data_IF_135910146535
#
_entry.id   IF_135910146535
#
_cell.length_a   1.000
_cell.length_b   1.000
_cell.length_c   1.000
_cell.angle_alpha   90.00
_cell.angle_beta   90.00
_cell.angle_gamma   90.00
#
_symmetry.space_group_name_H-M   'P 1'
#
loop_
_entity.id
_entity.type
_entity.pdbx_description
1 polymer ?
#
# COMPACT_ATOMS: atom_id res chain seq x y z
N UNK A 1 35.29 -22.20 -33.41
CA UNK A 1 34.65 -22.62 -32.29
C UNK A 1 35.43 -21.85 -31.14
N UNK A 2 34.85 -20.44 -30.95
CA UNK A 2 35.47 -19.61 -29.94
C UNK A 2 34.50 -19.14 -29.09
N UNK A 3 34.32 -19.66 -27.79
CA UNK A 3 33.16 -19.40 -26.87
C UNK A 3 32.83 -18.12 -26.15
N UNK A 4 31.42 -17.62 -26.85
CA UNK A 4 31.25 -16.72 -25.96
C UNK A 4 30.51 -16.68 -24.93
N UNK A 5 31.49 -15.52 -24.05
CA UNK A 5 30.64 -16.25 -22.35
C UNK A 5 29.52 -15.77 -22.20
N UNK A 6 29.05 -16.76 -21.53
CA UNK A 6 27.64 -16.59 -21.18
C UNK A 6 27.17 -15.42 -20.42
N UNK A 7 26.34 -14.47 -20.72
CA UNK A 7 25.66 -13.59 -20.08
C UNK A 7 25.08 -13.52 -19.11
N UNK A 8 25.72 -14.05 -17.61
CA UNK A 8 25.24 -14.36 -15.95
C UNK A 8 24.79 -13.05 -15.84
N UNK A 9 23.29 -12.44 -16.60
CA UNK A 9 23.06 -11.79 -15.82
C UNK A 9 23.18 -11.53 -14.61
N UNK A 10 23.94 -10.94 -13.65
CA UNK A 10 23.97 -10.72 -12.38
C UNK A 10 22.47 -10.25 -11.94
N UNK A 11 22.29 -11.98 -11.08
CA UNK A 11 20.62 -11.82 -10.18
C UNK A 11 20.48 -11.05 -9.40
N UNK A 12 21.79 -9.85 -9.20
CA UNK A 12 20.98 -8.34 -8.27
C UNK A 12 20.30 -8.03 -8.10
N UNK A 13 19.19 -8.71 -7.60
CA UNK A 13 18.07 -8.20 -6.34
C UNK A 13 16.68 -7.15 -8.16
N UNK A 14 16.37 -8.21 -9.12
CA UNK A 14 15.61 -7.35 -9.71
C UNK A 14 14.12 -7.54 -8.51
N UNK A 15 14.28 -6.22 -7.86
CA UNK A 15 13.10 -6.46 -7.05
C UNK A 15 11.72 -5.41 -7.19
N UNK A 16 10.48 -5.57 -7.24
CA UNK A 16 9.37 -5.41 -7.31
C UNK A 16 8.80 -3.84 -7.41
N UNK A 17 8.47 -3.05 -8.03
CA UNK A 17 8.28 -1.78 -8.26
C UNK A 17 6.90 -1.81 -7.74
N UNK A 18 6.64 -1.03 -6.58
CA UNK A 18 4.94 -0.73 -6.75
C UNK A 18 4.04 -1.03 -7.60
N UNK A 19 3.83 -0.44 -8.71
CA UNK A 19 2.87 -0.70 -9.84
C UNK A 19 3.02 -2.71 -10.04
N UNK A 20 4.13 -3.18 -10.35
CA UNK A 20 3.82 -4.51 -10.49
C UNK A 20 3.61 -5.20 -9.40
N UNK A 21 4.17 -5.05 -8.00
CA UNK A 21 3.43 -5.92 -6.83
C UNK A 21 2.09 -5.24 -6.81
N UNK A 22 1.59 -4.46 -6.31
CA UNK A 22 0.11 -3.84 -6.79
C UNK A 22 -0.53 -4.93 -7.64
N UNK A 23 -0.24 -4.85 -9.08
CA UNK A 23 -0.72 -5.76 -9.98
C UNK A 23 -0.82 -7.20 -10.04
N UNK A 24 0.40 -7.53 -9.03
CA UNK A 24 1.05 -8.62 -8.52
C UNK A 24 0.11 -9.62 -7.48
N UNK A 25 -0.54 -8.73 -6.91
CA UNK A 25 -1.87 -9.01 -5.71
C UNK A 25 -2.92 -8.82 -5.78
N UNK A 26 -3.95 -8.10 -6.67
CA UNK A 26 -4.77 -8.47 -7.71
C UNK A 26 -4.70 -9.73 -8.86
N UNK A 27 -3.61 -10.01 -9.51
CA UNK A 27 -3.55 -10.95 -10.43
C UNK A 27 -3.99 -12.23 -9.56
N UNK A 28 -3.17 -12.27 -8.13
CA UNK A 28 -3.39 -13.60 -6.97
C UNK A 28 -4.71 -13.83 -6.31
N UNK A 29 -5.49 -12.56 -6.30
CA UNK A 29 -6.45 -12.38 -5.88
C UNK A 29 -7.89 -12.64 -6.76
N UNK A 30 -7.69 -12.06 -8.17
CA UNK A 30 -8.73 -12.79 -9.30
C UNK A 30 -8.60 -14.22 -9.52
N UNK A 31 -6.96 -14.43 -9.69
CA UNK A 31 -7.17 -16.11 -9.99
C UNK A 31 -7.51 -16.98 -9.03
N UNK A 32 -7.53 -16.63 -7.78
CA UNK A 32 -7.77 -17.47 -6.36
C UNK A 32 -9.46 -17.54 -5.97
N UNK A 33 -9.82 -16.14 -6.47
CA UNK A 33 -11.35 -15.80 -6.61
C UNK A 33 -11.49 -16.67 -7.57
N UNK A 34 -11.47 -17.18 -8.89
CA UNK A 34 -11.91 -18.06 -9.50
C UNK A 34 -11.78 -19.74 -8.93
N UNK A 35 -11.06 -19.54 -8.11
CA UNK A 35 -10.21 -21.62 -7.91
C UNK A 35 -9.75 -22.12 -9.03
N UNK A 36 -9.05 -21.39 -9.15
CA UNK A 36 -7.51 -21.38 -10.00
C UNK A 36 -6.19 -21.59 -9.22
N UNK A 37 -5.89 -22.62 -9.55
CA UNK A 37 -4.47 -23.23 -8.59
C UNK A 37 -3.56 -22.32 -9.70
N UNK A 38 -1.88 -21.68 -9.55
CA UNK A 38 -1.08 -21.72 -10.42
C UNK A 38 -0.48 -22.31 -11.53
N UNK A 39 -0.90 -23.86 -11.52
CA UNK A 39 -0.72 -24.36 -12.69
C UNK A 39 -1.53 -24.14 -13.87
N UNK A 40 -2.90 -24.87 -13.15
CA UNK A 40 -3.84 -24.56 -13.78
C UNK A 40 -4.00 -22.81 -15.06
N UNK A 41 -3.88 -22.00 -13.73
CA UNK A 41 -3.42 -20.37 -14.49
C UNK A 41 -2.72 -20.24 -15.70
N UNK A 42 -1.21 -21.10 -15.34
CA UNK A 42 -0.47 -21.11 -16.42
C UNK A 42 -0.52 -21.91 -17.52
N UNK A 43 -1.45 -23.25 -17.34
CA UNK A 43 -1.72 -23.76 -18.34
C UNK A 43 -2.36 -23.48 -19.51
N UNK A 44 -3.75 -22.27 -19.10
CA UNK A 44 -4.85 -21.59 -19.51
C UNK A 44 -3.99 -20.35 -20.47
N UNK A 45 -2.84 -19.94 -19.69
CA UNK A 45 -2.59 -18.53 -20.62
C UNK A 45 -1.14 -18.73 -21.38
N UNK A 46 -0.40 -19.99 -21.43
CA UNK A 46 0.21 -21.03 -22.02
C UNK A 46 1.79 -19.96 -21.73
N UNK A 47 1.48 -19.89 -20.51
CA UNK A 47 2.92 -19.39 -19.69
C UNK A 47 3.40 -20.79 -18.75
N UNK A 48 4.88 -20.46 -18.33
CA UNK A 48 5.05 -21.69 -17.10
C UNK A 48 4.48 -21.08 -15.98
N UNK A 49 4.25 -21.83 -15.11
CA UNK A 49 4.09 -21.75 -13.64
C UNK A 49 5.17 -21.11 -12.93
N UNK A 50 6.15 -20.87 -13.13
CA UNK A 50 7.07 -19.73 -12.22
C UNK A 50 6.96 -18.38 -12.93
N UNK A 51 6.47 -18.55 -13.89
CA UNK A 51 6.41 -17.01 -14.74
C UNK A 51 5.28 -16.36 -14.04
N UNK A 52 3.56 -17.26 -14.07
CA UNK A 52 2.93 -16.92 -12.84
C UNK A 52 3.19 -16.46 -11.53
N UNK A 53 4.29 -17.12 -11.04
CA UNK A 53 4.68 -16.68 -9.81
C UNK A 53 5.38 -15.29 -10.05
N UNK A 54 6.01 -14.99 -10.44
CA UNK A 54 7.00 -14.41 -11.04
C UNK A 54 5.84 -13.08 -10.73
N UNK A 55 5.09 -12.83 -12.05
CA UNK A 55 3.71 -12.46 -12.17
C UNK A 55 3.03 -11.88 -10.41
N UNK A 56 3.01 -12.54 -9.70
CA UNK A 56 2.27 -12.45 -8.84
C UNK A 56 2.38 -11.82 -7.44
N UNK A 57 4.16 -12.04 -7.77
CA UNK A 57 5.39 -11.40 -6.50
C UNK A 57 5.76 -10.69 -7.31
N UNK A 58 5.01 -9.82 -8.32
CA UNK A 58 5.43 -8.27 -8.91
C UNK A 58 6.89 -8.06 -9.99
N UNK A 59 7.23 -9.18 -9.22
CA UNK A 59 8.72 -9.42 -10.48
C UNK A 59 8.45 -8.59 -11.57
N UNK A 60 9.35 -7.54 -11.92
CA UNK A 60 9.58 -6.26 -13.32
C UNK A 60 10.75 -6.53 -13.97
N UNK A 61 10.87 -6.68 -14.79
CA UNK A 61 12.36 -6.27 -15.37
C UNK A 61 12.88 -4.97 -15.03
N UNK A 62 12.76 -3.95 -14.31
CA UNK A 62 13.19 -2.89 -14.23
C UNK A 62 14.65 -2.83 -13.61
N UNK A 63 15.60 -2.55 -13.87
CA UNK A 63 16.94 -2.62 -12.88
C UNK A 63 16.72 -1.56 -11.94
N UNK A 64 15.45 -0.30 -11.66
CA UNK A 64 15.62 0.63 -10.87
C UNK A 64 13.88 0.42 -10.61
N UNK A 65 13.67 -0.18 -9.30
CA UNK A 65 12.03 -0.37 -9.20
C UNK A 65 11.25 1.11 -9.18
N UNK A 66 10.51 1.83 -9.50
CA UNK A 66 10.05 3.00 -9.30
C UNK A 66 9.49 2.55 -7.85
N UNK A 67 9.66 3.38 -6.75
CA UNK A 67 9.40 3.10 -5.26
C UNK A 67 7.75 3.78 -4.87
N UNK A 68 7.30 4.74 -6.10
CA UNK A 68 6.19 5.93 -5.80
C UNK A 68 5.55 5.60 -6.83
N UNK A 69 4.32 5.97 -6.92
CA UNK A 69 3.37 5.94 -8.46
C UNK A 69 2.24 6.86 -7.72
N UNK A 70 2.03 7.74 -9.13
CA UNK A 70 1.34 8.79 -9.17
C UNK A 70 -0.21 8.52 -9.85
N UNK A 71 -1.07 8.71 -9.82
CA UNK A 71 -2.48 8.40 -10.23
C UNK A 71 -3.66 9.71 -10.39
N UNK A 72 -4.30 9.76 -11.36
CA UNK A 72 -5.08 10.48 -11.09
C UNK A 72 -6.46 10.29 -10.20
N UNK A 73 -6.91 11.14 -9.68
CA UNK A 73 -8.88 10.30 -8.81
C UNK A 73 -9.49 9.80 -9.96
N UNK A 74 -10.53 9.14 -8.98
CA UNK A 74 -11.30 8.56 -9.55
C UNK A 74 -11.19 6.93 -9.87
N UNK A 75 -11.04 6.39 -10.70
CA UNK A 75 -11.41 4.68 -11.09
C UNK A 75 -9.57 4.19 -10.85
N UNK A 76 -8.78 4.71 -10.87
CA UNK A 76 -6.80 4.17 -10.74
C UNK A 76 -6.73 4.76 -9.22
N UNK A 77 -6.87 5.73 -8.69
CA UNK A 77 -6.77 6.00 -7.61
C UNK A 77 -7.57 4.90 -6.30
N UNK A 78 -8.86 4.75 -6.98
CA UNK A 78 -9.97 4.16 -6.03
C UNK A 78 -9.66 2.50 -6.03
N UNK A 79 -8.72 1.91 -7.39
CA UNK A 79 -8.48 0.43 -7.45
C UNK A 79 -7.24 0.52 -6.87
N UNK A 80 -6.48 1.57 -6.91
CA UNK A 80 -4.94 1.10 -5.46
C UNK A 80 -5.15 0.78 -4.52
N UNK A 81 -5.95 2.06 -4.04
CA UNK A 81 -6.67 2.08 -2.37
C UNK A 81 -7.51 1.00 -2.42
N UNK A 82 -8.25 0.14 -2.71
CA UNK A 82 -9.30 -1.21 -2.86
C UNK A 82 -8.23 -2.35 -2.47
N UNK A 83 -6.90 -1.87 -3.39
CA UNK A 83 -5.91 -3.36 -3.92
C UNK A 83 -5.18 -3.07 -2.02
N UNK A 84 -4.76 -1.80 -1.57
CA UNK A 84 -4.11 -1.88 -0.04
C UNK A 84 -4.98 -2.41 0.64
N UNK A 85 -6.28 -1.34 0.72
CA UNK A 85 -7.29 -1.81 2.18
C UNK A 85 -7.59 -3.38 2.11
N UNK A 86 -7.44 -4.18 1.11
CA UNK A 86 -7.88 -5.71 0.93
C UNK A 86 -6.18 -6.55 1.19
N UNK A 87 -5.10 -5.89 0.96
CA UNK A 87 -3.96 -6.56 1.06
C UNK A 87 -3.31 -6.22 2.24
N UNK A 88 -3.53 -5.58 3.21
CA UNK A 88 -2.85 -4.51 4.22
C UNK A 88 -3.35 -5.70 5.38
N UNK A 89 -2.44 -5.96 6.36
CA UNK A 89 -2.43 -6.60 7.86
C UNK A 89 -2.98 -5.67 8.70
N UNK A 90 -2.38 -4.32 8.19
CA UNK A 90 -3.06 -3.08 9.41
C UNK A 90 -2.93 -1.64 8.25
N UNK A 91 -3.89 -0.83 8.84
CA UNK A 91 -4.16 0.71 8.42
C UNK A 91 -4.19 1.36 9.32
N UNK A 92 -3.07 2.86 9.38
CA UNK A 92 -3.36 3.93 10.35
C UNK A 92 -3.38 5.02 9.24
N UNK A 93 -4.93 5.67 9.86
CA UNK A 93 -5.01 6.63 8.86
C UNK A 93 -4.67 8.07 9.51
N UNK A 94 -3.73 9.17 9.56
CA UNK A 94 -4.24 10.68 9.83
C UNK A 94 -5.07 11.03 9.28
N UNK A 95 -6.61 11.49 9.67
CA UNK A 95 -7.90 12.46 9.40
C UNK A 95 -8.20 13.58 10.24
N UNK A 96 -7.01 14.60 10.71
CA UNK A 96 -7.51 15.46 11.39
C UNK A 96 -8.85 15.73 11.40
N UNK A 97 -9.55 16.22 10.18
CA UNK A 97 -10.64 16.64 9.66
C UNK A 97 -11.62 15.92 9.13
N UNK A 98 -11.34 14.19 9.24
CA UNK A 98 -12.64 13.34 8.82
C UNK A 98 -11.97 12.61 8.16
N UNK A 99 -12.30 11.40 8.11
CA UNK A 99 -11.69 10.02 6.71
C UNK A 99 -12.33 10.58 5.58
N UNK A 100 -11.36 10.57 4.27
CA UNK A 100 -11.83 10.47 3.07
C UNK A 100 -12.47 9.28 2.39
N UNK A 101 -13.47 9.96 1.54
CA UNK A 101 -14.87 8.91 1.19
C UNK A 101 -14.38 8.22 0.10
N UNK A 102 -13.29 7.72 0.03
CA UNK A 102 -12.62 7.32 -1.57
C UNK A 102 -12.32 5.91 -0.31
N UNK A 103 -12.47 5.94 1.23
CA UNK A 103 -12.51 4.47 1.99
C UNK A 103 -13.91 3.73 1.87
N UNK A 104 -14.22 3.23 0.96
CA UNK A 104 -15.72 2.46 0.73
C UNK A 104 -15.57 1.62 2.38
N UNK A 105 -14.76 0.42 2.49
CA UNK A 105 -15.09 -0.14 3.12
C UNK A 105 -13.88 -0.73 4.10
N UNK A 106 -13.20 -0.71 5.09
CA UNK A 106 -12.16 -0.82 5.82
C UNK A 106 -13.03 -2.08 7.26
N UNK A 107 -11.72 -2.83 7.93
CA UNK A 107 -11.84 -3.47 8.85
C UNK A 107 -11.28 -3.04 10.51
N UNK A 108 -12.52 -2.94 11.79
CA UNK A 108 -12.04 -2.04 12.72
C UNK A 108 -10.76 -2.76 13.76
N UNK A 109 -10.64 -3.98 13.09
CA UNK A 109 -9.61 -4.83 14.01
C UNK A 109 -7.90 -4.35 13.36
N UNK A 110 -7.93 -3.99 12.25
CA UNK A 110 -7.02 -3.73 10.95
C UNK A 110 -6.84 -1.84 10.77
N UNK A 111 -7.70 -1.16 11.08
CA UNK A 111 -8.07 0.47 10.83
C UNK A 111 -8.24 0.95 11.95
N UNK A 112 -7.33 2.07 12.11
CA UNK A 112 -6.64 3.16 13.06
C UNK A 112 -7.25 4.17 12.95
N UNK A 113 -7.97 5.17 13.02
CA UNK A 113 -7.78 6.05 12.24
C UNK A 113 -7.81 7.52 13.36
N UNK A 114 -6.83 7.98 13.84
CA UNK A 114 -6.91 9.64 13.91
C UNK A 114 -7.10 10.66 13.97
N UNK A 115 -7.78 11.57 14.48
CA UNK A 115 -9.08 12.50 14.54
C UNK A 115 -8.35 13.22 15.56
N UNK A 116 -8.69 15.17 14.93
CA UNK A 116 -8.42 15.95 15.90
C UNK A 116 -10.12 15.88 16.77
N UNK A 117 -9.64 16.37 18.07
CA UNK A 117 -10.68 16.58 18.95
C UNK A 117 -11.68 17.75 18.29
N UNK A 118 -12.98 16.91 18.52
CA UNK A 118 -14.00 17.59 17.70
C UNK A 118 -14.47 17.04 16.54
N UNK A 119 -13.87 16.61 15.90
CA UNK A 119 -14.03 15.98 14.53
C UNK A 119 -15.25 14.87 14.89
N UNK A 120 -15.78 14.48 14.38
CA UNK A 120 -16.76 13.67 14.29
C UNK A 120 -16.62 12.65 12.85
N UNK A 121 -16.50 11.96 13.56
CA UNK A 121 -16.79 10.33 12.47
C UNK A 121 -17.74 9.30 13.03
N UNK A 122 -18.35 8.97 11.86
CA UNK A 122 -19.48 7.99 12.17
C UNK A 122 -19.41 6.94 11.06
N UNK A 123 -18.23 5.58 11.85
CA UNK A 123 -18.17 4.84 10.89
C UNK A 123 -17.71 4.14 12.18
N UNK A 124 -17.88 2.87 12.32
CA UNK A 124 -18.41 1.55 12.82
C UNK A 124 -16.96 0.26 12.23
N UNK A 125 -16.85 0.74 11.05
CA UNK A 125 -15.65 -0.20 10.27
C UNK A 125 -14.28 -0.28 10.86
N UNK A 126 -13.92 0.97 11.72
CA UNK A 126 -12.34 1.59 12.13
C UNK A 126 -12.83 2.05 13.29
N UNK A 127 -11.50 1.62 14.17
CA UNK A 127 -10.93 2.15 15.22
C UNK A 127 -10.81 3.94 15.35
N UNK A 128 -11.66 4.26 16.18
CA UNK A 128 -11.20 6.35 16.41
C UNK A 128 -10.34 6.24 16.93
N UNK A 129 -9.40 6.83 17.43
CA UNK A 129 -8.54 7.64 18.11
C UNK A 129 -8.23 9.34 18.17
N UNK A 130 -8.58 9.98 19.22
CA UNK A 130 -8.72 11.18 19.46
C UNK A 130 -7.45 12.01 19.45
N UNK A 131 -7.04 12.95 19.11
CA UNK A 131 -5.87 13.66 18.70
C UNK A 131 -6.10 15.40 19.80
N UNK A 132 -5.67 14.84 21.24
CA UNK A 132 -6.35 16.26 22.15
C UNK A 132 -5.78 17.96 21.63
N UNK A 133 -6.52 19.09 21.36
CA UNK A 133 -5.93 19.70 20.72
C UNK A 133 -4.86 20.75 20.84
N UNK A 134 -4.11 19.98 22.49
CA UNK A 134 -3.02 20.70 23.52
C UNK A 134 -1.96 20.13 23.28
N UNK A 135 -2.03 18.70 22.43
CA UNK A 135 -0.96 17.69 22.38
C UNK A 135 0.41 17.31 21.99
N UNK A 136 0.50 18.98 21.23
CA UNK A 136 0.99 18.75 20.52
C UNK A 136 1.31 17.70 19.31
N UNK A 137 0.67 18.51 18.91
CA UNK A 137 0.77 18.04 17.16
C UNK A 137 1.67 18.20 16.13
N UNK A 138 2.52 17.23 15.62
CA UNK A 138 3.86 17.57 14.77
C UNK A 138 3.73 18.76 14.25
N UNK A 139 4.26 19.64 14.05
CA UNK A 139 4.12 20.94 13.12
C UNK A 139 4.77 20.43 11.60
N UNK A 140 4.07 20.57 10.80
CA UNK A 140 4.88 19.98 9.39
C UNK A 140 4.28 18.75 8.74
N UNK A 141 3.11 17.60 9.57
CA UNK A 141 2.31 16.97 8.99
C UNK A 141 1.13 17.36 8.52
N UNK A 142 1.27 18.52 7.38
CA UNK A 142 -0.08 19.22 6.98
C UNK A 142 -1.20 18.17 5.99
N UNK A 143 -0.26 17.37 5.97
CA UNK A 143 -1.42 16.74 4.93
C UNK A 143 -2.14 15.71 5.65
N UNK A 144 -3.18 15.18 5.10
CA UNK A 144 -3.75 14.04 5.74
C UNK A 144 -2.74 12.06 5.14
N UNK A 145 -2.95 11.10 5.89
CA UNK A 145 -1.72 10.52 5.03
C UNK A 145 -2.43 8.72 5.96
N UNK A 146 -2.05 8.03 4.68
CA UNK A 146 -2.17 6.29 5.10
C UNK A 146 -1.41 5.57 5.18
N UNK A 147 -1.10 5.19 6.05
CA UNK A 147 -0.09 3.86 6.20
C UNK A 147 -0.36 2.17 5.69
N UNK A 148 -0.67 1.92 4.80
CA UNK A 148 -1.18 0.33 4.48
C UNK A 148 0.20 -0.27 5.18
N UNK A 149 0.14 -1.23 5.88
CA UNK A 149 1.15 -2.02 6.16
C UNK A 149 0.64 -3.74 5.73
N UNK A 150 1.91 -3.79 5.00
CA UNK A 150 1.32 -5.21 4.04
C UNK A 150 1.82 -6.37 4.79
N UNK A 151 1.60 -7.98 4.55
CA UNK A 151 1.93 -8.80 4.73
C UNK A 151 3.46 -9.30 4.62
N UNK A 152 3.31 -9.34 2.90
CA UNK A 152 4.97 -9.16 2.46
C UNK A 152 5.52 -7.73 1.77
N UNK A 153 6.55 -7.34 1.88
CA UNK A 153 7.62 -6.32 1.51
C UNK A 153 7.36 -5.09 2.28
N UNK A 154 7.66 -4.05 2.12
CA UNK A 154 7.45 -1.95 2.28
C UNK A 154 5.94 -1.99 2.64
N UNK A 155 5.68 -1.38 3.73
CA UNK A 155 4.82 -0.82 3.86
C UNK A 155 4.01 0.62 2.55
N UNK A 156 3.05 0.76 2.33
CA UNK A 156 2.78 1.76 1.59
C UNK A 156 2.08 3.34 2.21
N UNK A 157 2.80 3.95 1.86
CA UNK A 157 2.05 5.81 2.30
C UNK A 157 1.07 6.11 1.36
N UNK A 158 0.07 6.69 1.58
CA UNK A 158 -0.42 7.27 0.40
C UNK A 158 -1.04 8.36 0.99
N UNK A 159 -0.83 9.66 0.32
CA UNK A 159 -1.13 11.23 0.39
C UNK A 159 -2.27 11.42 -0.62
N UNK A 160 -3.19 12.16 0.04
CA UNK A 160 -4.44 12.78 -1.34
C UNK A 160 -3.69 13.92 -1.48
N UNK A 161 -3.57 14.51 -2.36
CA UNK A 161 -3.13 15.60 -2.86
C UNK A 161 -4.75 15.97 -3.57
N UNK A 162 -4.54 17.69 -3.70
CA UNK A 162 -5.79 18.01 -4.50
C UNK A 162 -5.94 17.68 -6.19
N UNK A 163 -4.77 17.20 -6.90
CA UNK A 163 -5.01 17.20 -7.72
C UNK A 163 -4.47 15.51 -8.34
N UNK A 164 -3.93 14.85 -7.23
CA UNK A 164 -3.63 13.19 -7.96
C UNK A 164 -3.21 13.12 -6.31
N UNK A 165 -3.51 11.30 -6.47
CA UNK A 165 -2.67 10.55 -5.06
C UNK A 165 -1.73 10.07 -5.96
N UNK A 166 -0.94 10.16 -4.38
CA UNK A 166 0.75 9.28 -4.48
C UNK A 166 0.75 8.16 -3.29
N UNK A 167 1.18 7.11 -4.25
CA UNK A 167 1.56 6.09 -3.26
C UNK A 167 3.11 5.99 -3.37
N UNK A 168 3.67 5.60 -2.33
CA UNK A 168 5.11 5.58 -2.43
C UNK A 168 5.36 4.84 -0.91
N UNK A 169 6.53 3.82 -1.36
CA UNK A 169 7.95 2.71 -0.75
C UNK A 169 8.61 3.29 -0.26
N UNK A 170 8.86 4.71 -0.29
CA UNK A 170 10.23 5.67 -0.14
C UNK A 170 10.63 5.29 1.26
N UNK A 171 11.48 4.93 1.52
CA UNK A 171 12.29 5.02 2.61
C UNK A 171 12.48 6.04 3.61
N UNK A 172 11.94 7.07 3.09
CA UNK A 172 12.12 8.67 4.33
C UNK A 172 10.36 8.94 3.80
N UNK A 173 9.64 8.42 3.47
CA UNK A 173 8.32 8.52 3.55
C UNK A 173 8.02 7.66 4.59
N UNK A 174 8.41 6.62 4.75
CA UNK A 174 8.15 5.44 5.36
C UNK A 174 8.52 5.69 6.85
N UNK A 175 9.85 6.22 6.76
CA UNK A 175 10.43 6.62 8.10
C UNK A 175 9.50 8.00 9.15
N UNK A 176 8.98 8.58 8.10
CA UNK A 176 7.86 9.69 8.86
C UNK A 176 6.51 8.98 9.06
N UNK A 177 6.24 8.12 8.49
CA UNK A 177 4.82 7.71 8.94
C UNK A 177 4.94 6.44 9.91
N UNK A 178 5.88 6.24 10.07
CA UNK A 178 6.62 5.09 11.74
C UNK A 178 6.55 6.32 12.37
N UNK A 179 7.28 6.70 12.48
CA UNK A 179 7.57 8.34 13.55
C UNK A 179 5.95 9.07 13.83
N UNK A 180 5.78 9.27 13.31
CA UNK A 180 3.82 9.76 13.24
C UNK A 180 3.12 9.11 13.95
N UNK A 181 2.91 7.87 13.39
CA UNK A 181 1.61 6.70 13.75
C UNK A 181 2.21 6.29 14.86
N UNK A 182 3.46 6.01 15.49
CA UNK A 182 4.15 6.16 17.09
C UNK A 182 3.36 6.88 17.88
N UNK A 183 4.04 8.03 17.38
CA UNK A 183 3.65 9.12 18.66
C UNK A 183 2.15 9.28 18.82
N UNK A 184 1.17 9.18 17.75
CA UNK A 184 0.04 9.19 17.34
C UNK A 184 -0.59 8.22 18.31
N UNK A 185 -0.18 6.94 18.64
CA UNK A 185 -0.05 6.09 19.71
C UNK A 185 -0.22 6.10 20.42
N UNK A 186 1.05 6.92 21.19
CA UNK A 186 1.20 7.66 22.58
C UNK A 186 0.15 8.57 23.04
N UNK A 187 0.03 9.75 22.09
CA UNK A 187 -1.07 10.31 22.76
C UNK A 187 -2.07 10.47 22.74
N UNK A 188 -2.69 9.44 22.12
CA UNK A 188 -4.38 8.64 22.09
C UNK A 188 -4.09 7.79 22.57
N UNK A 189 -3.20 7.31 23.53
CA UNK A 189 -3.34 6.25 25.05
C UNK A 189 -3.91 6.91 25.65
N UNK A 190 -5.55 6.45 26.26
CA UNK A 190 -5.66 6.78 27.18
C UNK A 190 -5.22 6.41 28.98
#
# INVERSE_FOLDING_TARGET
>A
MTDVPSKAINLMELKPALRSRLLGLELRRVREANGLTVAELAARTRQSPQRIRELENGVAESPTPDPTMWCAWGTEATSVINVLCRAAERIDVLAPLGLNPVFERLDPDRCTVYVLEGTAIERTDVTVRVIPRGAGYCPGVEHPLTRFTLADGPAVVFYAYLHRAMFTEESRHLRSAYELFERLAELTRA
#
